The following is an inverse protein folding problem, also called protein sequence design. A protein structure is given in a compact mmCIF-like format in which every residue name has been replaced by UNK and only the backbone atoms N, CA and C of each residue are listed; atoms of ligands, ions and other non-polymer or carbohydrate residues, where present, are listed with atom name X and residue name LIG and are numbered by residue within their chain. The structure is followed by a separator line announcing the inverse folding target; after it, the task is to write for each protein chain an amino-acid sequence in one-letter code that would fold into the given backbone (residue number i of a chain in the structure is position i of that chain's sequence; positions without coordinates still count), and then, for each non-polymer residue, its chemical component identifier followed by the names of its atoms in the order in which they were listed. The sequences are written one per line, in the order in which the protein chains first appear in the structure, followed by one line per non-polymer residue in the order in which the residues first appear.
data_IF_232396995606
#
_entry.id   IF_232396995606
#
_cell.length_a   1.000
_cell.length_b   1.000
_cell.length_c   1.000
_cell.angle_alpha   90.00
_cell.angle_beta   90.00
_cell.angle_gamma   90.00
#
_symmetry.space_group_name_H-M   'P 1'
#
loop_
_entity.id
_entity.type
_entity.pdbx_description
1 polymer ?
#
# COMPACT_ATOMS: atom_id res chain seq x y z
N UNK A 1 3.49 -32.90 0.94
CA UNK A 1 3.10 -32.03 -0.23
C UNK A 1 2.15 -31.08 0.14
N UNK A 2 2.93 -29.70 0.50
CA UNK A 2 2.53 -28.86 0.65
C UNK A 2 2.94 -27.57 -0.66
N UNK A 3 1.88 -27.23 -1.02
CA UNK A 3 2.13 -26.28 -2.09
C UNK A 3 2.54 -24.76 -1.75
N UNK A 4 4.24 -24.61 -1.80
CA UNK A 4 4.18 -23.00 -1.55
C UNK A 4 3.56 -22.32 -2.94
N UNK A 5 2.62 -21.74 -2.43
CA UNK A 5 1.78 -20.95 -3.78
C UNK A 5 2.58 -19.47 -3.87
N UNK A 6 3.18 -18.99 -5.24
CA UNK A 6 3.70 -17.93 -5.31
C UNK A 6 3.32 -16.97 -4.66
N UNK A 7 3.70 -15.90 -4.72
CA UNK A 7 3.34 -14.53 -4.02
C UNK A 7 2.60 -14.09 -4.89
N UNK A 8 1.03 -14.32 -4.68
CA UNK A 8 0.10 -13.38 -5.55
C UNK A 8 1.04 -12.03 -6.54
N UNK A 9 0.93 -11.74 -7.51
CA UNK A 9 1.44 -10.63 -7.62
C UNK A 9 0.29 -9.20 -6.66
N UNK A 10 1.68 -8.10 -5.87
CA UNK A 10 1.15 -7.05 -5.17
C UNK A 10 0.29 -6.17 -6.65
N UNK A 11 -1.45 -6.20 -6.58
CA UNK A 11 -1.89 -5.84 -7.48
C UNK A 11 -1.80 -4.39 -6.75
N UNK A 12 -2.01 -3.39 -7.83
CA UNK A 12 -2.46 -1.98 -7.58
C UNK A 12 -4.07 -1.77 -6.62
N UNK A 13 -3.80 -0.87 -5.88
CA UNK A 13 -4.80 -0.40 -4.90
C UNK A 13 -6.17 0.50 -5.83
N UNK A 14 -5.63 1.18 -6.31
CA UNK A 14 -6.79 2.03 -7.18
C UNK A 14 -7.58 1.06 -7.81
N UNK A 15 -8.66 1.46 -7.54
CA UNK A 15 -10.01 0.85 -8.12
C UNK A 15 -10.04 0.49 -9.54
N UNK A 16 -10.32 -0.75 -10.26
CA UNK A 16 -10.14 -1.23 -11.08
C UNK A 16 -9.02 -1.33 -12.47
N UNK A 17 -7.99 -1.05 -11.76
CA UNK A 17 -6.36 -1.33 -12.07
C UNK A 17 -6.46 -2.59 -11.76
N UNK A 18 -5.34 -3.39 -12.55
CA UNK A 18 -4.55 -4.76 -12.05
C UNK A 18 -3.55 -4.88 -12.42
N UNK A 19 -2.75 -4.14 -12.93
CA UNK A 19 -1.22 -3.70 -12.92
C UNK A 19 -0.14 -4.11 -11.92
N UNK A 20 0.90 -4.61 -11.69
CA UNK A 20 1.81 -4.88 -10.54
C UNK A 20 1.91 -3.68 -10.47
N UNK A 21 2.00 -3.69 -8.65
CA UNK A 21 2.30 -2.79 -7.72
C UNK A 21 4.03 -2.45 -7.53
N UNK A 22 4.46 -1.89 -7.72
CA UNK A 22 6.01 -1.32 -7.71
C UNK A 22 5.94 -0.93 -6.57
N UNK A 23 5.06 -0.11 -5.52
CA UNK A 23 5.38 0.63 -4.46
C UNK A 23 4.02 0.71 -3.00
N UNK A 24 4.49 0.49 -2.14
CA UNK A 24 3.44 0.41 -0.99
C UNK A 24 3.48 2.15 -0.22
N UNK A 25 2.64 2.69 0.02
CA UNK A 25 1.82 3.61 0.40
C UNK A 25 1.44 3.65 1.49
N UNK A 26 2.37 3.78 2.67
CA UNK A 26 2.14 4.00 4.09
C UNK A 26 1.32 4.76 4.88
N UNK A 27 0.33 4.81 5.34
CA UNK A 27 -0.80 6.21 5.59
C UNK A 27 -1.55 5.85 6.59
N UNK A 28 -2.13 6.80 7.45
CA UNK A 28 -2.64 7.25 9.07
C UNK A 28 -3.92 7.80 8.06
N UNK A 29 -5.05 7.75 9.27
CA UNK A 29 -6.06 9.18 9.34
C UNK A 29 -6.33 9.17 10.60
N UNK A 30 -5.33 10.09 10.79
CA UNK A 30 -5.49 10.76 12.40
C UNK A 30 -6.96 11.11 12.72
N UNK A 31 -7.81 11.21 11.99
CA UNK A 31 -9.04 11.65 12.19
C UNK A 31 -9.78 10.36 13.10
N UNK A 32 -9.49 9.46 13.12
CA UNK A 32 -10.74 7.59 13.64
C UNK A 32 -9.64 6.86 13.79
N UNK A 33 -8.72 6.79 14.03
CA UNK A 33 -7.21 6.00 14.75
C UNK A 33 -6.57 6.57 15.41
N UNK A 34 -5.71 5.95 16.61
CA UNK A 34 -4.46 6.31 17.16
C UNK A 34 -3.74 6.14 16.26
N UNK A 35 -2.43 6.91 17.19
CA UNK A 35 -0.52 6.97 16.11
C UNK A 35 -0.66 5.77 15.51
N UNK A 36 -0.76 4.22 16.55
CA UNK A 36 -0.39 3.10 16.11
C UNK A 36 -0.72 2.77 15.00
N UNK A 37 -1.99 3.02 14.17
CA UNK A 37 -2.60 2.18 13.01
C UNK A 37 -2.44 2.74 11.80
N UNK A 38 -1.19 2.24 10.84
CA UNK A 38 -0.80 2.29 9.69
C UNK A 38 -1.57 1.40 8.88
N UNK A 39 -2.16 1.75 7.55
CA UNK A 39 -2.66 1.37 6.82
C UNK A 39 -1.72 1.32 5.09
N UNK A 40 -1.69 0.33 4.53
CA UNK A 40 -0.94 0.31 3.37
C UNK A 40 -2.01 -0.23 2.11
N UNK A 41 -1.36 1.05 1.18
CA UNK A 41 -1.85 1.23 -0.39
C UNK A 41 -0.72 0.12 -0.86
N UNK A 42 -1.49 -0.31 -2.33
CA UNK A 42 -0.10 -0.66 -3.25
C UNK A 42 -0.50 0.04 -4.44
N UNK A 43 0.87 0.61 -5.10
CA UNK A 43 0.69 0.98 -6.20
C UNK A 43 1.98 1.21 -7.43
N UNK A 44 0.81 0.68 -8.42
CA UNK A 44 1.79 0.41 -10.16
C UNK A 44 2.26 1.88 -10.17
N UNK A 45 3.63 2.46 -11.41
CA UNK A 45 4.03 3.31 -11.35
C UNK A 45 3.55 4.56 -11.95
N UNK A 46 2.08 3.96 -12.35
CA UNK A 46 1.18 5.38 -13.26
C UNK A 46 0.34 5.56 -11.91
N UNK A 47 0.13 4.95 -10.76
CA UNK A 47 -0.99 5.48 -9.89
C UNK A 47 -0.75 6.05 -8.45
N UNK A 48 1.11 5.65 -8.64
CA UNK A 48 1.54 5.91 -7.56
C UNK A 48 1.59 7.35 -6.72
N UNK A 49 1.26 8.35 -7.62
CA UNK A 49 1.40 10.04 -7.36
C UNK A 49 -0.06 10.06 -6.95
N UNK A 50 -0.75 9.44 -8.23
CA UNK A 50 -2.49 9.77 -7.95
C UNK A 50 -2.93 9.88 -6.49
N UNK A 51 -2.57 8.23 -6.12
CA UNK A 51 -2.94 7.95 -4.35
C UNK A 51 -2.31 8.49 -3.40
N UNK A 52 -1.08 9.04 -3.85
CA UNK A 52 -0.44 9.73 -2.81
C UNK A 52 -1.01 11.41 -2.77
N UNK A 53 -1.01 11.89 -3.25
CA UNK A 53 -2.10 13.03 -3.97
C UNK A 53 -3.57 13.18 -3.48
N UNK A 54 -3.94 12.06 -3.34
CA UNK A 54 -5.40 11.68 -2.83
C UNK A 54 -5.44 11.56 -1.16
N UNK A 55 -4.24 11.40 -0.46
CA UNK A 55 -3.90 11.09 0.83
C UNK A 55 -3.26 12.97 1.11
N UNK A 56 -2.60 13.12 0.36
CA UNK A 56 -1.76 14.49 0.92
C UNK A 56 -2.86 15.42 0.83
N UNK A 57 -3.88 15.64 -0.15
CA UNK A 57 -5.15 16.24 -0.20
C UNK A 57 -6.22 16.49 1.27
N UNK A 58 -6.20 15.45 1.56
CA UNK A 58 -6.55 15.19 3.30
C UNK A 58 -6.00 15.38 4.37
N UNK A 59 -4.77 16.09 4.37
CA UNK A 59 -3.62 16.21 5.19
C UNK A 59 -3.26 14.46 5.69
N UNK A 60 -3.67 13.48 5.50
CA UNK A 60 -2.82 12.23 5.86
C UNK A 60 -1.55 12.19 6.16
N UNK A 61 -0.68 11.61 6.85
CA UNK A 61 0.33 11.46 7.10
C UNK A 61 0.93 10.35 6.45
N UNK A 62 1.73 9.95 5.44
CA UNK A 62 1.72 9.29 4.35
C UNK A 62 3.56 9.05 3.99
N UNK A 63 3.83 7.93 3.79
CA UNK A 63 5.43 7.32 3.27
C UNK A 63 5.28 7.02 2.13
N UNK A 64 5.84 6.82 0.83
CA UNK A 64 6.06 5.72 -0.12
C UNK A 64 7.49 5.38 -0.25
N UNK A 65 7.33 3.91 -0.49
CA UNK A 65 8.27 2.85 -0.48
C UNK A 65 8.26 1.90 -1.21
N UNK A 66 8.85 1.53 -1.57
CA UNK A 66 9.06 0.42 -3.04
C UNK A 66 8.70 -0.92 -2.53
N UNK A 67 7.92 -1.63 -3.28
CA UNK A 67 7.19 -2.62 -2.52
C UNK A 67 8.38 -3.69 -2.43
N UNK A 68 9.38 -3.63 -2.55
CA UNK A 68 10.06 -5.35 -2.91
C UNK A 68 10.66 -5.32 -1.40
N UNK A 69 10.55 -3.51 -0.79
CA UNK A 69 11.40 -3.54 0.70
C UNK A 69 11.03 -4.15 1.90
N UNK A 70 9.46 -4.34 2.18
CA UNK A 70 8.72 -4.66 3.08
C UNK A 70 7.74 -6.72 2.69
N UNK A 71 8.75 -7.44 2.68
CA UNK A 71 8.12 -8.45 2.68
C UNK A 71 7.93 -9.15 4.04
N UNK A 72 8.45 -8.29 4.60
CA UNK A 72 9.22 -8.78 5.99
C UNK A 72 8.11 -8.36 7.31
N UNK A 73 7.16 -8.06 7.02
CA UNK A 73 5.80 -7.27 7.71
C UNK A 73 5.09 -7.99 7.93
N UNK A 74 4.65 -9.37 8.67
CA UNK A 74 3.63 -9.91 8.61
C UNK A 74 1.81 -9.59 9.57
N UNK A 75 0.83 -10.91 8.95
CA UNK A 75 -0.35 -10.79 8.46
C UNK A 75 -0.81 -8.94 9.36
N UNK A 76 -1.54 -7.80 8.61
CA UNK A 76 -2.32 -7.30 8.44
C UNK A 76 -3.84 -7.59 9.09
N UNK A 77 -3.59 -8.07 10.43
CA UNK A 77 -4.71 -8.42 11.43
C UNK A 77 -5.83 -7.48 11.21
#
# INVERSE_FOLDING_TARGET
MIGMGEPEPLTCSRAGCRDTASWRIEWRNPRIHSADRVKVWLACDEHVDFLREFLAARDFPLRVVPAAEVAAGGPIA
#
